data_IF_796069421830
#
_entry.id   IF_796069421830
#
_cell.length_a   1.000
_cell.length_b   1.000
_cell.length_c   1.000
_cell.angle_alpha   90.00
_cell.angle_beta   90.00
_cell.angle_gamma   90.00
#
_symmetry.space_group_name_H-M   'P 1'
#
loop_
_entity.id
_entity.type
_entity.pdbx_description
1 polymer ?
#
# COMPACT_ATOMS: atom_id res chain seq x y z
N UNK A 1 -16.70 -7.16 -8.29
CA UNK A 1 -16.12 -5.36 -7.58
C UNK A 1 -15.14 -5.13 -8.38
N UNK A 2 -14.88 -4.15 -9.48
CA UNK A 2 -14.75 -3.71 -10.18
C UNK A 2 -13.49 -2.67 -9.45
N UNK A 3 -12.19 -3.39 -10.84
CA UNK A 3 -10.98 -2.73 -9.80
C UNK A 3 -11.05 -0.96 -10.60
N UNK A 4 -10.08 0.03 -9.80
CA UNK A 4 -10.43 0.97 -9.90
C UNK A 4 -8.71 1.28 -10.42
N UNK A 5 -7.90 0.96 -9.81
CA UNK A 5 -6.43 1.28 -9.97
C UNK A 5 -5.29 -0.10 -10.19
N UNK A 6 -4.61 -0.29 -11.67
CA UNK A 6 -4.35 -1.41 -11.91
C UNK A 6 -2.71 -1.14 -12.81
N UNK A 7 -2.03 -0.10 -12.41
CA UNK A 7 -0.74 0.12 -13.26
C UNK A 7 0.09 0.92 -12.64
N UNK A 8 1.08 0.26 -11.82
CA UNK A 8 2.19 1.12 -10.92
C UNK A 8 2.46 2.90 -11.76
N UNK A 9 2.37 2.85 -12.84
CA UNK A 9 2.71 4.21 -13.69
C UNK A 9 3.09 5.19 -13.45
N UNK A 10 2.02 5.49 -12.22
CA UNK A 10 1.49 6.68 -11.35
C UNK A 10 1.95 6.94 -10.45
N UNK A 11 2.64 5.82 -9.59
CA UNK A 11 3.69 5.58 -8.69
C UNK A 11 5.01 6.14 -8.41
N UNK A 12 5.44 7.32 -7.92
CA UNK A 12 6.52 7.11 -8.12
C UNK A 12 7.53 6.41 -6.48
N UNK A 13 7.02 6.58 -5.58
CA UNK A 13 8.11 6.44 -4.40
C UNK A 13 7.29 6.11 -3.33
N UNK A 14 7.83 5.58 -2.61
CA UNK A 14 6.94 4.93 -0.97
C UNK A 14 7.90 4.19 -0.13
N UNK A 15 7.46 4.02 0.86
CA UNK A 15 7.69 2.94 1.61
C UNK A 15 6.07 2.28 2.51
N UNK A 16 6.08 1.20 3.00
CA UNK A 16 5.16 0.50 3.68
C UNK A 16 6.17 -0.46 5.06
N UNK A 17 5.29 0.12 5.92
CA UNK A 17 5.82 -0.50 7.24
C UNK A 17 4.88 -1.90 7.83
N UNK A 18 5.35 -3.22 7.89
CA UNK A 18 4.59 -4.26 8.79
C UNK A 18 4.93 -5.09 10.03
N UNK A 19 6.12 -3.76 10.84
CA UNK A 19 6.87 -4.47 11.79
C UNK A 19 5.71 -4.78 12.41
N UNK A 20 4.40 -3.99 13.09
CA UNK A 20 3.30 -4.21 13.91
C UNK A 20 2.63 -5.12 12.83
N UNK A 21 2.90 -6.22 13.57
CA UNK A 21 1.67 -7.37 13.23
C UNK A 21 0.19 -7.31 13.08
N UNK A 22 -0.80 -7.29 12.14
CA UNK A 22 -2.10 -7.22 11.59
C UNK A 22 -1.85 -5.63 10.84
N UNK A 23 -0.77 -4.97 11.28
CA UNK A 23 -1.29 -3.59 10.10
C UNK A 23 0.30 -2.87 9.46
N UNK A 24 -0.16 -2.23 8.52
CA UNK A 24 0.67 -1.93 7.50
C UNK A 24 0.33 -0.57 7.55
N UNK A 25 1.72 0.13 7.58
CA UNK A 25 1.45 1.52 7.67
C UNK A 25 2.66 2.23 6.59
N UNK A 26 2.35 3.35 5.92
CA UNK A 26 3.36 4.20 5.31
C UNK A 26 2.59 5.32 4.31
N UNK A 27 3.60 5.62 3.51
CA UNK A 27 3.77 6.64 2.70
C UNK A 27 4.04 6.31 1.05
N UNK A 28 2.86 6.95 -0.13
CA UNK A 28 3.08 6.62 -1.23
C UNK A 28 2.82 8.01 -2.13
N UNK A 29 3.95 7.80 -2.77
CA UNK A 29 3.49 9.79 -3.48
C UNK A 29 3.13 9.35 -4.95
N UNK A 30 1.73 9.88 -5.16
CA UNK A 30 1.44 9.17 -6.58
C UNK A 30 1.05 10.74 -7.59
N UNK A 31 1.33 11.07 -8.75
CA UNK A 31 1.16 11.51 -9.62
C UNK A 31 0.00 12.41 -9.18
N UNK A 32 0.20 13.77 -9.66
CA UNK A 32 -0.76 14.88 -9.54
C UNK A 32 -1.63 14.73 -8.24
N UNK A 33 -1.34 14.09 -7.23
CA UNK A 33 -2.26 14.09 -6.04
C UNK A 33 -0.89 14.28 -4.78
N UNK A 34 0.19 13.69 -5.06
CA UNK A 34 1.63 13.97 -4.09
C UNK A 34 1.48 12.75 -3.08
N UNK A 35 2.04 12.79 -2.04
CA UNK A 35 2.52 12.23 -0.88
C UNK A 35 0.78 11.82 -0.10
N UNK A 36 0.63 10.24 -0.06
CA UNK A 36 -0.74 9.48 0.56
C UNK A 36 -0.18 8.60 1.45
N UNK A 37 -1.03 8.88 3.00
CA UNK A 37 -0.74 7.75 3.98
C UNK A 37 -1.75 6.69 4.36
N UNK A 38 -0.97 5.85 4.43
CA UNK A 38 -1.49 4.34 4.35
C UNK A 38 -1.69 3.83 5.87
N UNK A 39 -3.18 3.53 5.83
CA UNK A 39 -3.05 2.77 7.58
C UNK A 39 -3.74 1.01 7.19
N UNK A 40 -3.72 0.27 6.51
CA UNK A 40 -4.19 -1.07 6.21
C UNK A 40 -4.42 -2.01 7.40
N UNK A 41 -5.08 -2.56 7.42
CA UNK A 41 -5.27 -3.94 8.48
C UNK A 41 -4.90 -5.37 7.43
N UNK A 42 -3.77 -6.36 7.99
CA UNK A 42 -3.31 -6.85 7.42
C UNK A 42 -1.75 -7.01 7.39
N UNK A 43 -1.33 -8.14 6.68
CA UNK A 43 0.06 -8.17 7.13
C UNK A 43 0.77 -7.93 5.62
N UNK A 44 2.03 -8.02 5.07
CA UNK A 44 3.16 -8.75 3.75
C UNK A 44 2.48 -10.60 3.66
N UNK A 45 3.24 -10.80 2.91
CA UNK A 45 3.43 -12.17 2.48
C UNK A 45 4.33 -12.50 3.30
N UNK A 46 4.45 -13.73 4.00
CA UNK A 46 4.78 -14.38 5.12
C UNK A 46 6.91 -14.29 4.63
N UNK A 47 7.24 -13.94 3.49
CA UNK A 47 8.87 -13.67 3.06
C UNK A 47 9.01 -12.88 3.51
N UNK A 48 7.87 -11.35 3.82
CA UNK A 48 8.97 -10.41 4.51
C UNK A 48 7.88 -9.59 5.35
N UNK A 49 7.11 -10.66 6.04
CA UNK A 49 5.99 -10.07 7.16
C UNK A 49 6.89 -9.79 8.28
N UNK A 50 6.83 -8.81 9.19
CA UNK A 50 7.31 -8.22 10.08
C UNK A 50 8.71 -6.89 9.23
N UNK A 51 8.53 -6.57 7.93
CA UNK A 51 9.46 -5.96 7.67
C UNK A 51 8.90 -4.32 7.22
N UNK A 52 9.98 -3.60 6.85
CA UNK A 52 9.70 -2.66 5.99
C UNK A 52 10.19 -2.47 4.99
N UNK A 53 9.25 -1.92 3.81
CA UNK A 53 9.98 -2.01 2.32
C UNK A 53 9.88 -0.50 1.74
N UNK A 54 11.10 -0.32 1.09
CA UNK A 54 10.56 0.75 0.60
C UNK A 54 10.73 0.86 -1.39
N UNK A 55 10.18 1.58 -1.88
CA UNK A 55 10.12 1.62 -3.13
C UNK A 55 10.57 2.59 -4.32
N UNK A 56 11.01 2.69 -5.63
CA UNK A 56 10.97 3.91 -6.24
C UNK A 56 10.59 3.15 -7.56
N UNK A 57 9.48 3.86 -8.14
CA UNK A 57 9.52 3.48 -9.72
C UNK A 57 10.06 4.16 -10.86
N UNK A 58 10.76 4.49 -11.14
CA UNK A 58 11.66 4.72 -12.61
C UNK A 58 10.61 4.94 -14.10
N UNK A 59 10.08 3.87 -14.04
CA UNK A 59 9.02 4.03 -15.54
C UNK A 59 7.38 5.04 -14.33
N UNK A 60 7.81 6.71 -13.69
CA UNK A 60 6.85 7.27 -13.26
C UNK A 60 6.72 8.19 -14.20
N UNK A 61 5.23 8.53 -14.41
CA UNK A 61 5.02 9.66 -15.58
C UNK A 61 3.84 10.17 -14.46
N UNK A 62 4.38 11.84 -14.72
CA UNK A 62 3.29 12.29 -14.19
C UNK A 62 2.50 13.36 -15.64
N UNK A 63 1.23 12.82 -15.84
CA UNK A 63 0.35 13.15 -16.69
C UNK A 63 -0.97 13.43 -16.69
N UNK A 64 -1.21 14.20 -17.25
CA UNK A 64 -2.60 14.65 -17.16
C UNK A 64 -4.32 13.83 -16.66
N UNK A 65 -3.64 12.41 -17.41
CA UNK A 65 -4.31 11.57 -17.27
C UNK A 65 -4.69 10.84 -15.50
N UNK A 66 -3.65 10.88 -15.30
CA UNK A 66 -3.47 10.54 -13.76
C UNK A 66 -4.48 10.90 -12.74
N UNK A 67 -4.35 12.38 -12.72
CA UNK A 67 -5.90 13.30 -12.47
C UNK A 67 -7.09 12.74 -12.81
N UNK A 68 -7.64 12.47 -14.11
CA UNK A 68 -8.82 11.81 -14.52
C UNK A 68 -9.03 10.27 -13.85
N UNK A 69 -8.17 9.58 -13.58
CA UNK A 69 -7.90 8.06 -13.06
C UNK A 69 -8.15 7.94 -11.63
N UNK A 70 -7.06 8.35 -11.09
CA UNK A 70 -6.59 8.64 -9.72
C UNK A 70 -7.13 9.13 -8.77
N UNK A 71 -7.72 11.03 -9.76
CA UNK A 71 -8.10 12.08 -8.97
C UNK A 71 -9.30 12.01 -7.48
N UNK A 72 -9.68 11.25 -7.99
CA UNK A 72 -10.59 11.02 -6.94
C UNK A 72 -10.48 9.79 -5.60
N UNK A 73 -9.55 9.27 -5.93
CA UNK A 73 -8.84 8.33 -4.61
C UNK A 73 -8.67 9.06 -3.53
N UNK A 74 -9.35 8.16 -2.64
CA UNK A 74 -9.45 8.58 -1.08
C UNK A 74 -8.00 8.81 -0.18
N UNK A 75 -8.00 9.99 0.30
CA UNK A 75 -6.52 10.31 1.69
C UNK A 75 -7.31 11.21 2.51
N UNK A 76 -6.95 10.43 3.85
CA UNK A 76 -5.48 9.31 3.57
C UNK A 76 -6.46 7.60 2.82
N UNK A 77 -5.45 6.67 2.63
CA UNK A 77 -5.96 5.09 2.03
C UNK A 77 -5.87 4.58 3.41
N UNK A 78 -7.17 3.84 4.15
CA UNK A 78 -7.09 3.35 5.35
C UNK A 78 -8.30 2.21 4.58
N UNK A 79 -8.05 0.92 4.99
CA UNK A 79 -8.52 -0.29 4.63
C UNK A 79 -8.06 -1.57 4.84
N UNK A 80 -8.03 -2.81 4.31
CA UNK A 80 -7.36 -3.66 4.04
C UNK A 80 -6.73 -4.45 2.99
N UNK A 81 -5.15 -4.77 3.39
CA UNK A 81 -4.19 -5.85 2.40
C UNK A 81 -4.83 -6.89 1.83
N UNK A 82 -4.72 -6.75 0.75
CA UNK A 82 -5.28 -7.91 0.08
C UNK A 82 -3.87 -9.19 -0.33
N UNK A 83 -2.68 -8.11 -0.55
CA UNK A 83 -1.61 -9.14 -1.58
C UNK A 83 -0.48 -7.83 -1.07
N UNK A 84 0.90 -8.11 -0.89
CA UNK A 84 1.49 -7.40 -0.65
C UNK A 84 2.79 -8.19 -0.19
N UNK A 85 3.86 -8.08 -1.34
CA UNK A 85 5.07 -9.00 -1.40
C UNK A 85 5.94 -8.54 -2.96
N UNK A 86 7.32 -8.97 -2.86
CA UNK A 86 7.84 -9.06 -3.74
C UNK A 86 8.39 -9.58 -5.03
N UNK A 87 7.56 -10.88 -4.58
CA UNK A 87 7.49 -12.12 -5.12
C UNK A 87 6.36 -13.09 -5.49
N UNK A 88 5.59 -12.43 -6.17
CA UNK A 88 4.00 -12.67 -5.98
C UNK A 88 4.05 -14.34 -6.64
N UNK A 89 4.30 -14.63 -7.23
CA UNK A 89 4.10 -15.58 -8.26
C UNK A 89 5.03 -16.22 -9.16
N UNK A 90 5.08 -17.41 -8.35
CA UNK A 90 6.68 -18.49 -8.91
C UNK A 90 7.24 -18.74 -10.42
N UNK A 91 6.11 -18.67 -10.97
CA UNK A 91 6.31 -18.80 -12.81
C UNK A 91 7.02 -17.25 -13.45
N UNK A 92 6.45 -16.36 -12.63
CA UNK A 92 6.92 -15.03 -13.26
C UNK A 92 8.10 -14.51 -12.89
N UNK A 93 9.00 -13.58 -13.86
CA UNK A 93 9.64 -12.74 -13.12
C UNK A 93 9.29 -12.16 -11.69
N UNK A 94 10.40 -12.08 -10.74
CA UNK A 94 10.26 -11.36 -9.50
C UNK A 94 9.99 -10.16 -10.13
N UNK A 95 8.44 -9.15 -9.68
CA UNK A 95 7.91 -8.21 -9.37
C UNK A 95 7.18 -7.95 -8.11
N UNK A 96 7.80 -6.82 -7.54
CA UNK A 96 6.77 -6.00 -6.09
C UNK A 96 5.41 -5.72 -6.84
N UNK A 97 4.67 -6.53 -5.83
CA UNK A 97 3.07 -6.27 -5.99
C UNK A 97 2.69 -5.91 -4.88
N UNK A 98 2.05 -4.70 -5.17
CA UNK A 98 1.10 -4.31 -3.64
C UNK A 98 -0.59 -3.92 -4.31
N UNK A 99 -1.26 -4.79 -3.28
CA UNK A 99 -2.71 -4.28 -3.41
C UNK A 99 -3.31 -4.68 -2.50
N UNK A 100 -4.83 -3.52 -2.01
CA UNK A 100 -5.35 -3.64 -1.06
C UNK A 100 -7.01 -3.10 -1.59
N UNK A 101 -7.59 -3.10 -0.54
CA UNK A 101 -9.13 -2.32 -0.58
C UNK A 101 -9.34 -1.50 0.44
N UNK A 102 -9.70 -0.47 0.19
CA UNK A 102 -10.21 0.86 1.26
C UNK A 102 -11.44 0.52 1.88
N UNK A 103 -11.71 0.97 2.74
CA UNK A 103 -13.06 0.45 4.03
C UNK A 103 -14.35 0.36 2.79
N UNK A 104 -14.60 1.26 1.85
CA UNK A 104 -15.54 1.66 0.76
C UNK A 104 -15.32 0.27 -0.25
N UNK A 105 -14.47 -0.71 -0.04
CA UNK A 105 -14.13 -1.99 -0.93
C UNK A 105 -13.88 -1.31 -2.20
N UNK A 106 -13.36 -0.01 -2.63
CA UNK A 106 -12.56 0.04 -3.58
C UNK A 106 -11.12 -0.65 -3.64
N UNK A 107 -10.98 -1.29 -5.03
CA UNK A 107 -9.90 -1.64 -4.99
C UNK A 107 -9.14 -1.47 -6.27
N UNK A 108 -7.50 -1.53 -5.06
CA UNK A 108 -6.47 -0.72 -6.07
C UNK A 108 -5.37 -1.54 -6.11
N UNK A 109 -4.10 -1.68 -6.77
CA UNK A 109 -2.87 -2.25 -6.67
C UNK A 109 -2.14 -1.34 -7.70
N UNK A 110 -0.60 -1.91 -7.75
CA UNK A 110 0.27 -1.35 -8.18
C UNK A 110 1.03 -2.48 -8.18
N UNK A 111 1.98 -2.55 -9.17
CA UNK A 111 3.16 -3.28 -9.61
C UNK A 111 4.38 -2.80 -10.66
N UNK A 112 5.72 -2.78 -9.58
CA UNK A 112 6.85 -2.71 -9.51
C UNK A 112 7.58 -3.63 -10.52
N UNK A 113 8.87 -2.96 -11.20
CA UNK A 113 9.99 -3.69 -11.87
C UNK A 113 10.48 -4.60 -10.92
N UNK A 114 11.24 -5.69 -11.48
CA UNK A 114 11.95 -6.07 -10.14
C UNK A 114 13.26 -5.29 -10.23
N UNK A 115 13.59 -5.18 -8.24
CA UNK A 115 14.29 -4.46 -7.85
C UNK A 115 14.16 -2.63 -7.70
N UNK A 116 12.62 -2.36 -8.07
CA UNK A 116 12.34 -1.35 -8.01
C UNK A 116 11.62 -1.45 -6.29
N UNK A 117 10.98 -2.35 -5.74
CA UNK A 117 11.37 -2.54 -4.38
C UNK A 117 11.96 -3.32 -3.35
N UNK A 118 12.43 -2.82 -2.54
CA UNK A 118 13.44 -3.57 -1.35
C UNK A 118 13.13 -3.81 -0.08
N UNK A 119 13.76 -4.38 0.87
CA UNK A 119 13.40 -4.50 2.27
C UNK A 119 14.11 -3.39 3.00
N UNK A 120 14.44 -2.71 3.22
CA UNK A 120 15.12 -1.15 3.96
C UNK A 120 15.97 -1.87 5.00
N UNK A 121 17.28 -1.09 4.91
CA UNK A 121 18.43 -1.68 5.82
C UNK A 121 17.86 -1.21 7.35
N UNK A 122 18.34 -1.49 8.55
CA UNK A 122 18.33 -0.81 9.81
C UNK A 122 18.41 0.48 9.70
N UNK A 123 19.29 1.30 9.03
CA UNK A 123 19.46 2.28 8.93
C UNK A 123 18.14 3.35 8.52
N UNK A 124 17.93 2.77 7.16
CA UNK A 124 16.39 3.45 6.75
C UNK A 124 15.65 3.40 7.37
N UNK A 125 15.34 2.26 8.19
CA UNK A 125 13.94 1.97 9.19
C UNK A 125 14.03 2.91 10.51
N UNK A 126 15.63 3.12 10.79
CA UNK A 126 15.18 3.98 11.85
C UNK A 126 15.12 5.59 11.53
N UNK A 127 15.05 6.01 10.16
CA UNK A 127 15.15 6.84 9.66
C UNK A 127 13.37 7.26 9.32
N UNK A 128 12.49 6.07 9.19
CA UNK A 128 10.80 6.01 8.41
C UNK A 128 10.68 5.88 10.14
N UNK A 129 10.99 5.26 11.17
CA UNK A 129 10.32 5.13 12.77
C UNK A 129 9.29 6.00 12.89
N UNK A 130 9.61 7.64 13.08
CA UNK A 130 9.21 8.76 13.33
C UNK A 130 8.13 8.55 12.80
N UNK A 131 7.73 8.73 11.09
CA UNK A 131 7.01 8.79 10.44
C UNK A 131 5.53 7.43 10.55
N UNK A 132 6.35 6.37 10.94
CA UNK A 132 4.96 5.24 10.59
C UNK A 132 4.21 5.54 12.08
N UNK A 133 5.13 5.98 13.31
CA UNK A 133 4.51 6.24 14.07
C UNK A 133 3.59 7.01 14.42
N UNK A 134 3.78 8.62 13.58
CA UNK A 134 3.00 9.41 13.42
C UNK A 134 1.79 9.42 12.46
N UNK A 135 1.90 8.06 11.55
CA UNK A 135 0.68 7.94 10.75
C UNK A 135 -0.17 6.75 11.48
N UNK A 136 0.54 6.07 12.09
CA UNK A 136 0.00 5.06 13.27
C UNK A 136 -1.18 5.47 14.22
N UNK A 137 -0.34 6.54 14.94
CA UNK A 137 -1.11 7.64 16.30
C UNK A 137 -2.36 8.25 15.09
N UNK A 138 -1.84 8.83 13.98
CA UNK A 138 -2.88 9.93 13.62
C UNK A 138 -4.11 9.05 12.60
N UNK A 139 -3.97 7.76 12.52
CA UNK A 139 -5.01 7.17 11.67
C UNK A 139 -5.69 5.69 12.57
N UNK A 140 -4.89 5.12 13.67
CA UNK A 140 -5.68 4.20 14.35
C UNK A 140 -7.22 4.33 14.33
N UNK A 141 -7.50 5.77 14.97
CA UNK A 141 -9.39 5.67 15.46
C UNK A 141 -9.79 6.17 14.50
N UNK A 142 -9.40 6.38 13.01
CA UNK A 142 -10.31 6.44 11.81
C UNK A 142 -11.04 4.59 11.17
N UNK A 143 -9.84 3.93 11.66
CA UNK A 143 -10.26 2.44 11.32
C UNK A 143 -11.27 1.91 12.34
N UNK A 144 -11.35 2.06 13.91
CA UNK A 144 -12.36 2.29 14.87
C UNK A 144 -13.58 2.23 14.47
N UNK A 145 -13.85 3.60 13.87
CA UNK A 145 -15.01 4.51 13.76
C UNK A 145 -15.72 3.88 12.43
N UNK A 146 -15.87 2.59 12.15
CA UNK A 146 -16.57 2.21 11.38
C UNK A 146 -17.48 1.06 12.01
N UNK A 147 -18.73 1.13 11.70
CA UNK A 147 -20.16 0.32 12.74
C UNK A 147 -19.96 -0.82 11.98
N UNK A 148 -19.51 -2.10 12.75
CA UNK A 148 -19.45 -3.27 12.47
C UNK A 148 -19.99 -3.56 10.75
N UNK A 149 -20.22 -3.93 9.78
CA UNK A 149 -21.02 -4.51 8.94
C UNK A 149 -21.12 -5.68 9.38
N UNK A 150 -21.46 -6.49 9.75
CA UNK A 150 -21.50 -7.76 9.82
C UNK A 150 -22.19 -8.50 8.70
N UNK A 151 -20.97 -8.76 8.08
CA UNK A 151 -21.11 -9.59 6.82
C UNK A 151 -20.30 -10.86 6.57
N UNK A 152 -20.14 -11.61 7.59
CA UNK A 152 -19.73 -12.95 7.41
C UNK A 152 -20.21 -13.38 6.27
N UNK A 153 -19.05 -13.30 5.15
CA UNK A 153 -19.29 -14.08 3.90
C UNK A 153 -18.84 -15.35 4.06
N UNK A 154 -19.97 -16.20 4.26
CA UNK A 154 -19.38 -17.93 4.30
C UNK A 154 -19.24 -18.15 3.06
N UNK A 155 -18.03 -18.82 2.74
CA UNK A 155 -17.95 -19.70 1.64
C UNK A 155 -18.13 -20.79 1.38
N UNK A 156 -19.87 -21.48 0.44
CA UNK A 156 -19.54 -22.41 0.17
C UNK A 156 -19.23 -22.87 -1.00
#
# INVERSE_FOLDING_TARGET
MAQKFGNGRWVHEGFLDNRVEGTVVGRVVFAVIGPIDFYLQGNFKPDIAGEVIGFRNRRFEDDDMAGQVIGDMANPQIGTVNLISLDPHPNLEPHPYVEWFTLRQDHYRFELNAGEAWVLSDEEQKAMDGESQRIRAALADQQLDQPGSDDRVEWV
#
